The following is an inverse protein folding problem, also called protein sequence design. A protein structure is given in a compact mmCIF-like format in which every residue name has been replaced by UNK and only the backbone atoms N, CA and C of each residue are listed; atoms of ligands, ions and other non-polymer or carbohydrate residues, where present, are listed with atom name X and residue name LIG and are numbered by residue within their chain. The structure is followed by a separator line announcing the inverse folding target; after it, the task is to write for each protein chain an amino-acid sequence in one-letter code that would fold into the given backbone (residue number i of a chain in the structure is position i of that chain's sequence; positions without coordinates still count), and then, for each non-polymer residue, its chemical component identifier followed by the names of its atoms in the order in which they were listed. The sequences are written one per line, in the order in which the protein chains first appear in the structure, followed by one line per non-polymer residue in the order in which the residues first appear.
data_IF_299592703486
#
_entry.id   IF_299592703486
#
_cell.length_a   1.000
_cell.length_b   1.000
_cell.length_c   1.000
_cell.angle_alpha   90.00
_cell.angle_beta   90.00
_cell.angle_gamma   90.00
#
_symmetry.space_group_name_H-M   'P 1'
#
loop_
_entity.id
_entity.type
_entity.pdbx_description
1 polymer ?
#
# COMPACT_ATOMS: atom_id res chain seq x y z
N UNK A 1 -51.70 38.21 -11.21
CA UNK A 1 -50.24 37.66 -10.92
C UNK A 1 -50.25 37.44 -9.42
N UNK A 2 -50.31 36.12 -9.48
CA UNK A 2 -49.86 35.69 -8.07
C UNK A 2 -48.10 35.64 -8.16
N UNK A 3 -47.42 35.78 -7.37
CA UNK A 3 -46.21 35.71 -7.14
C UNK A 3 -45.58 34.40 -6.86
N UNK A 4 -44.98 33.75 -6.93
CA UNK A 4 -44.75 31.82 -5.98
C UNK A 4 -43.49 32.91 -5.16
N UNK A 5 -43.58 32.71 -3.53
CA UNK A 5 -42.82 32.64 -2.64
C UNK A 5 -41.21 32.41 -3.02
N UNK A 6 -40.46 33.11 -2.83
CA UNK A 6 -38.80 32.47 -3.01
C UNK A 6 -38.53 31.41 -2.44
N UNK A 7 -37.98 30.56 -2.39
CA UNK A 7 -37.91 29.17 -1.51
C UNK A 7 -36.50 29.89 -0.96
N UNK A 8 -36.62 30.22 0.80
CA UNK A 8 -35.28 29.99 0.90
C UNK A 8 -34.26 29.53 0.86
N UNK A 9 -33.42 29.04 0.36
CA UNK A 9 -31.95 28.31 0.13
C UNK A 9 -31.28 27.86 1.83
N UNK A 10 -31.60 26.93 2.72
CA UNK A 10 -30.98 26.67 3.50
C UNK A 10 -29.51 27.18 3.85
N UNK A 11 -29.02 27.97 4.25
CA UNK A 11 -27.59 28.20 4.47
C UNK A 11 -26.48 26.96 4.60
N UNK A 12 -25.73 26.84 3.68
CA UNK A 12 -24.74 25.48 3.93
C UNK A 12 -23.83 26.26 5.22
N UNK A 13 -24.52 24.44 5.87
CA UNK A 13 -22.87 24.85 7.27
C UNK A 13 -21.64 23.52 6.90
N UNK A 14 -20.37 24.44 6.63
CA UNK A 14 -19.18 23.36 6.66
C UNK A 14 -18.58 23.93 7.42
N UNK A 15 -18.03 22.78 8.07
CA UNK A 15 -17.24 21.90 8.91
C UNK A 15 -15.87 21.80 8.58
N UNK A 16 -14.60 22.27 9.57
CA UNK A 16 -13.62 22.23 9.10
C UNK A 16 -12.41 21.56 10.50
N UNK A 17 -11.43 21.50 10.29
CA UNK A 17 -10.46 20.96 11.32
C UNK A 17 -10.12 22.00 12.29
N UNK A 18 -9.66 21.84 13.40
CA UNK A 18 -9.46 22.85 14.32
C UNK A 18 -7.82 22.85 13.97
N UNK A 19 -7.04 21.68 13.65
CA UNK A 19 -5.79 22.34 12.78
C UNK A 19 -5.61 23.40 11.92
N UNK A 20 -4.68 24.10 11.30
CA UNK A 20 -4.61 25.14 10.49
C UNK A 20 -4.36 24.24 8.98
N UNK A 21 -4.92 24.89 8.18
CA UNK A 21 -4.37 24.48 6.60
C UNK A 21 -3.19 24.18 6.52
N UNK A 22 -2.48 23.24 5.89
CA UNK A 22 -0.95 23.23 5.54
C UNK A 22 -1.02 23.27 3.92
N UNK A 23 0.39 23.99 3.43
CA UNK A 23 1.12 23.21 2.57
C UNK A 23 1.25 22.67 1.97
N UNK A 24 0.51 21.86 0.73
CA UNK A 24 0.65 20.26 0.23
C UNK A 24 1.92 20.57 -0.89
N UNK A 25 2.66 19.79 -1.33
CA UNK A 25 3.15 19.61 -2.34
C UNK A 25 2.49 18.41 -3.57
N UNK A 26 1.66 18.81 -3.49
CA UNK A 26 0.51 18.12 -4.96
C UNK A 26 1.13 18.03 -6.06
N UNK A 27 1.77 18.67 -6.45
CA UNK A 27 2.64 18.68 -7.86
C UNK A 27 3.90 17.64 -7.83
N UNK A 28 4.04 16.52 -7.36
CA UNK A 28 4.96 15.73 -6.44
C UNK A 28 4.34 15.18 -7.61
N UNK A 29 5.23 13.44 -7.93
CA UNK A 29 4.81 12.17 -7.73
C UNK A 29 4.66 11.62 -6.08
N UNK A 30 3.52 10.72 -5.67
CA UNK A 30 3.54 9.99 -4.77
C UNK A 30 5.13 9.92 -4.41
N UNK A 31 5.71 8.66 -4.95
CA UNK A 31 7.19 7.92 -4.66
C UNK A 31 8.14 9.22 -4.00
N UNK A 32 8.08 10.62 -4.75
CA UNK A 32 9.11 11.71 -4.18
C UNK A 32 8.96 11.75 -3.69
N UNK A 33 7.64 12.36 -3.15
CA UNK A 33 6.62 13.45 -1.58
C UNK A 33 7.45 11.65 -0.60
N UNK A 34 6.93 10.76 -0.62
CA UNK A 34 7.10 9.45 0.45
C UNK A 34 8.77 9.52 0.73
N UNK A 35 9.61 9.60 -0.20
CA UNK A 35 10.84 9.60 -0.03
C UNK A 35 11.97 11.10 0.03
N UNK A 36 10.94 11.87 0.40
CA UNK A 36 11.09 13.40 0.41
C UNK A 36 12.77 13.74 1.79
N UNK A 37 12.51 12.89 2.97
CA UNK A 37 13.64 12.51 3.91
C UNK A 37 14.66 11.79 3.86
N UNK A 38 14.88 11.30 2.30
CA UNK A 38 16.39 10.37 1.94
C UNK A 38 17.55 10.73 3.00
N UNK A 39 17.57 12.16 2.63
CA UNK A 39 19.17 12.38 3.18
C UNK A 39 19.20 12.65 4.79
N UNK A 40 18.01 12.08 5.36
CA UNK A 40 17.86 12.11 7.02
C UNK A 40 17.89 10.89 7.48
N UNK A 41 16.73 10.01 6.13
CA UNK A 41 16.95 8.65 7.12
C UNK A 41 17.32 7.60 6.23
N UNK A 42 18.11 7.47 5.01
CA UNK A 42 18.22 7.18 4.32
C UNK A 42 19.10 5.35 4.72
N UNK A 43 20.29 5.70 5.92
CA UNK A 43 20.45 4.60 5.99
C UNK A 43 19.51 3.91 7.71
N UNK A 44 18.07 4.59 7.65
CA UNK A 44 17.31 3.66 9.29
C UNK A 44 16.63 2.80 8.46
N UNK A 45 16.52 1.69 9.47
CA UNK A 45 14.98 0.93 8.60
C UNK A 45 13.96 0.87 8.36
N UNK A 46 13.55 1.03 7.40
CA UNK A 46 12.22 1.16 6.68
C UNK A 46 11.39 0.00 7.01
N UNK A 47 11.60 -0.97 6.20
CA UNK A 47 10.66 -2.27 5.95
C UNK A 47 11.10 -3.29 6.83
N UNK A 48 10.50 -4.11 7.77
CA UNK A 48 11.30 -5.01 8.53
C UNK A 48 9.91 -6.30 8.63
N UNK A 49 10.41 -7.67 7.50
CA UNK A 49 9.85 -8.59 7.33
C UNK A 49 9.43 -9.32 8.98
N UNK A 50 8.38 -9.38 9.50
CA UNK A 50 8.11 -9.83 10.96
C UNK A 50 8.11 -11.39 11.17
N UNK A 51 8.01 -12.08 9.92
CA UNK A 51 8.11 -13.24 9.74
C UNK A 51 9.91 -13.93 9.52
N UNK A 52 10.54 -13.16 9.02
CA UNK A 52 12.33 -13.50 8.25
C UNK A 52 12.94 -13.26 9.00
N UNK A 53 12.61 -11.49 9.66
CA UNK A 53 13.67 -11.31 10.33
C UNK A 53 14.02 -9.75 9.40
N UNK A 54 14.03 -10.31 8.05
CA UNK A 54 14.61 -9.48 6.92
C UNK A 54 14.26 -7.72 7.47
N UNK A 55 15.04 -7.14 6.95
CA UNK A 55 15.76 -5.57 7.55
C UNK A 55 15.48 -5.12 6.35
N UNK A 56 14.86 -4.19 5.92
CA UNK A 56 15.21 -3.37 4.54
C UNK A 56 15.35 -1.94 4.99
N UNK A 57 16.44 -1.16 4.83
CA UNK A 57 16.47 0.54 4.98
C UNK A 57 15.46 1.29 3.78
N UNK A 58 15.68 2.28 4.20
CA UNK A 58 15.23 3.73 3.32
C UNK A 58 16.17 3.37 1.65
N UNK A 59 16.53 3.87 2.01
CA UNK A 59 18.06 3.39 0.77
C UNK A 59 17.56 1.93 -0.21
N UNK A 60 17.56 0.93 0.20
CA UNK A 60 17.33 -0.38 -0.15
C UNK A 60 15.95 -0.19 -0.44
N UNK A 61 14.73 0.26 0.40
CA UNK A 61 13.45 0.60 -0.17
C UNK A 61 13.37 0.86 -1.12
N UNK A 62 13.94 2.07 -1.56
CA UNK A 62 13.90 3.00 -2.44
C UNK A 62 14.86 2.46 -3.89
N UNK A 63 15.99 1.73 -3.66
CA UNK A 63 16.68 0.81 -4.88
C UNK A 63 15.27 -0.35 -5.09
N UNK A 64 15.38 -0.77 -3.94
CA UNK A 64 14.27 -2.36 -4.94
C UNK A 64 13.37 -1.53 -5.69
N UNK A 65 12.42 -0.86 -5.34
CA UNK A 65 11.58 -0.14 -6.04
C UNK A 65 11.74 0.22 -6.98
N UNK A 66 12.97 0.83 -7.57
CA UNK A 66 13.50 1.10 -8.55
C UNK A 66 13.98 0.11 -9.36
N UNK A 67 14.09 -1.12 -9.06
CA UNK A 67 14.82 -2.26 -9.69
C UNK A 67 13.57 -2.84 -9.79
N UNK A 68 12.01 -2.88 -9.39
CA UNK A 68 11.12 -3.41 -9.25
C UNK A 68 10.49 -2.52 -10.52
N UNK A 69 10.37 -1.20 -10.69
CA UNK A 69 9.99 -0.23 -11.89
C UNK A 69 10.43 -1.21 -13.09
N UNK A 70 11.93 -1.49 -12.93
CA UNK A 70 12.41 -1.60 -14.13
C UNK A 70 11.98 -3.16 -14.72
N UNK A 71 11.81 -3.60 -13.89
CA UNK A 71 11.40 -5.19 -14.07
C UNK A 71 10.03 -5.10 -14.68
N UNK A 72 9.53 -4.68 -14.13
CA UNK A 72 7.97 -4.36 -14.90
C UNK A 72 8.13 -3.65 -16.01
N UNK A 73 8.61 -2.81 -16.51
CA UNK A 73 9.33 -1.95 -17.32
C UNK A 73 9.36 -3.24 -18.66
N UNK A 74 10.34 -4.12 -18.30
CA UNK A 74 10.82 -5.48 -19.49
C UNK A 74 9.25 -6.50 -19.33
N UNK A 75 8.67 -6.21 -18.16
CA UNK A 75 7.30 -7.17 -18.81
C UNK A 75 6.19 -6.45 -19.64
N UNK A 76 6.49 -4.97 -20.04
CA UNK A 76 6.04 -4.13 -20.76
C UNK A 76 4.71 -3.17 -20.11
N UNK A 77 4.86 -3.25 -19.10
CA UNK A 77 4.06 -2.42 -17.67
C UNK A 77 4.95 -0.90 -18.24
N UNK A 78 3.65 -0.09 -18.00
CA UNK A 78 4.02 1.24 -18.87
C UNK A 78 2.71 2.47 -18.09
N UNK A 79 2.76 3.74 -18.28
CA UNK A 79 1.92 4.44 -17.47
C UNK A 79 0.48 4.06 -18.19
N UNK A 80 -0.38 4.62 -17.42
CA UNK A 80 -1.64 4.35 -17.14
C UNK A 80 -2.19 2.87 -16.75
N UNK A 81 -0.94 1.60 -17.10
CA UNK A 81 -1.57 0.26 -16.99
C UNK A 81 -1.55 -0.17 -15.49
N UNK A 82 -2.06 -1.68 -15.19
CA UNK A 82 -2.80 -2.09 -14.24
C UNK A 82 -1.70 -2.74 -13.66
N UNK A 83 -1.31 -2.81 -12.50
CA UNK A 83 -0.32 -3.85 -11.68
C UNK A 83 -1.62 -4.35 -10.43
N UNK A 84 -1.76 -6.05 -10.95
CA UNK A 84 -2.72 -6.18 -9.56
C UNK A 84 -1.77 -7.07 -8.04
N UNK A 85 -1.91 -6.52 -7.60
CA UNK A 85 -1.17 -7.12 -6.19
C UNK A 85 -2.46 -8.42 -5.41
N UNK A 86 -1.83 -9.24 -5.57
CA UNK A 86 -2.72 -10.86 -5.04
C UNK A 86 -2.18 -11.00 -3.90
N UNK A 87 -1.42 -10.10 -2.82
CA UNK A 87 -0.42 -10.24 -1.93
C UNK A 87 -0.96 -10.56 -0.52
N UNK A 88 -0.50 -11.52 0.41
CA UNK A 88 -0.73 -10.68 1.68
C UNK A 88 0.25 -9.60 2.12
N UNK A 89 0.57 -9.20 3.07
CA UNK A 89 1.58 -8.21 3.81
C UNK A 89 3.01 -8.72 3.81
N UNK A 90 3.55 -8.22 3.06
CA UNK A 90 4.81 -8.70 2.68
C UNK A 90 5.75 -7.67 2.27
N UNK A 91 7.37 -7.30 2.41
CA UNK A 91 7.82 -6.18 1.85
C UNK A 91 7.43 -5.63 0.25
N UNK A 92 7.72 -7.07 -0.27
CA UNK A 92 7.07 -7.19 -2.13
C UNK A 92 5.83 -6.80 -2.18
N UNK A 93 4.93 -6.46 -1.83
CA UNK A 93 3.87 -5.53 -1.67
C UNK A 93 4.47 -4.21 -1.92
N UNK A 94 5.10 -3.32 -0.69
CA UNK A 94 5.82 -2.12 -1.00
C UNK A 94 6.50 -1.78 -2.14
N UNK A 95 7.27 -3.06 -2.38
CA UNK A 95 8.38 -3.15 -3.46
C UNK A 95 7.28 -2.86 -5.45
N UNK A 96 6.46 -3.81 -5.37
CA UNK A 96 5.89 -3.58 -6.41
C UNK A 96 4.76 -2.51 -6.11
N UNK A 97 4.52 -2.35 -5.32
CA UNK A 97 3.67 -0.81 -5.53
C UNK A 97 3.93 0.65 -5.83
N UNK A 98 5.18 0.82 -5.14
CA UNK A 98 6.10 2.09 -5.21
C UNK A 98 7.03 1.46 -6.72
N UNK A 99 6.97 0.68 -7.05
CA UNK A 99 7.97 -0.02 -8.50
C UNK A 99 6.97 0.52 -9.63
N UNK A 100 5.48 0.33 -9.86
CA UNK A 100 4.41 0.10 -10.45
C UNK A 100 4.46 2.05 -10.55
N UNK A 101 4.00 2.95 -9.62
CA UNK A 101 4.30 4.33 -9.51
C UNK A 101 5.15 4.87 -10.05
N UNK A 102 6.37 4.72 -9.93
CA UNK A 102 7.44 4.60 -10.69
C UNK A 102 7.38 5.03 -12.65
N UNK A 103 6.68 4.02 -12.63
CA UNK A 103 6.06 3.94 -14.45
C UNK A 103 5.15 4.68 -14.88
N UNK A 104 4.40 5.39 -13.78
CA UNK A 104 3.05 6.08 -13.72
C UNK A 104 2.10 5.36 -13.91
N UNK A 105 2.23 3.81 -13.38
CA UNK A 105 1.35 2.99 -13.69
C UNK A 105 0.44 2.80 -12.21
N UNK A 106 -1.37 2.37 -12.18
CA UNK A 106 -1.70 1.87 -11.51
C UNK A 106 -1.54 0.55 -10.56
N UNK A 107 -1.89 0.59 -9.47
CA UNK A 107 -1.97 -0.82 -8.60
C UNK A 107 -2.80 -0.95 -8.35
N UNK A 108 -3.97 -1.93 -8.39
CA UNK A 108 -5.22 -2.99 -7.98
C UNK A 108 -4.37 -4.07 -7.37
N UNK A 109 -5.37 -3.76 -6.06
CA UNK A 109 -4.88 -4.87 -4.67
C UNK A 109 -6.60 -5.22 -4.72
N UNK A 110 -6.49 -7.13 -4.00
CA UNK A 110 -6.97 -8.01 -3.51
C UNK A 110 -6.66 -8.87 -2.88
N UNK A 111 -7.78 -9.04 -2.14
CA UNK A 111 -7.74 -10.05 -0.97
C UNK A 111 -6.87 -11.60 -1.27
N UNK A 112 -6.12 -11.82 -1.18
CA UNK A 112 -5.43 -13.21 -1.50
C UNK A 112 -6.39 -14.54 -1.33
N UNK A 113 -7.60 -14.59 -0.05
CA UNK A 113 -8.22 -15.20 0.39
C UNK A 113 -9.53 -15.21 -0.57
N UNK A 114 -9.59 -14.77 -1.45
CA UNK A 114 -11.06 -14.51 -2.44
C UNK A 114 -10.33 -16.04 -3.04
N UNK A 115 -11.92 -16.28 -3.85
CA UNK A 115 -12.24 -17.29 -4.64
C UNK A 115 -11.75 -17.08 -6.02
N UNK A 116 -10.97 -18.02 -6.92
CA UNK A 116 -10.65 -17.50 -8.08
C UNK A 116 -11.54 -16.99 -9.09
N UNK A 117 -12.61 -16.99 -8.98
CA UNK A 117 -13.88 -16.13 -9.80
C UNK A 117 -13.87 -14.71 -9.37
N UNK A 118 -13.74 -14.45 -8.25
CA UNK A 118 -14.02 -12.52 -7.73
C UNK A 118 -12.33 -12.13 -7.86
N UNK A 119 -11.47 -13.15 -7.67
CA UNK A 119 -9.46 -12.33 -8.40
C UNK A 119 -10.09 -12.14 -9.78
N UNK A 120 -10.53 -13.29 -10.47
CA UNK A 120 -10.79 -13.35 -12.22
C UNK A 120 -11.48 -11.56 -12.51
N UNK A 121 -12.99 -11.69 -12.20
CA UNK A 121 -13.45 -10.55 -12.13
C UNK A 121 -12.77 -9.26 -11.56
N UNK A 122 -12.34 -9.31 -10.65
CA UNK A 122 -11.27 -8.07 -10.58
C UNK A 122 -10.43 -7.53 -11.21
N UNK A 123 -9.95 -8.85 -11.61
CA UNK A 123 -8.21 -8.63 -12.77
C UNK A 123 -8.55 -8.33 -13.99
N UNK A 124 -10.20 -8.46 -14.53
CA UNK A 124 -10.77 -8.26 -15.74
C UNK A 124 -11.14 -6.63 -15.70
N UNK A 125 -11.97 -5.79 -14.84
CA UNK A 125 -12.58 -4.89 -14.38
C UNK A 125 -11.39 -3.96 -14.18
N UNK A 126 -10.42 -4.08 -13.54
CA UNK A 126 -9.27 -3.17 -13.93
C UNK A 126 -8.34 -3.44 -14.22
N UNK A 127 -8.50 -4.08 -15.16
CA UNK A 127 -7.71 -4.11 -16.63
C UNK A 127 -6.34 -4.89 -16.28
N UNK A 128 -6.19 -5.50 -15.75
CA UNK A 128 -4.57 -5.99 -14.83
C UNK A 128 -3.81 -6.37 -16.40
N UNK A 129 -2.91 -5.68 -16.54
CA UNK A 129 -1.62 -6.29 -17.20
C UNK A 129 -0.70 -7.70 -16.76
N UNK A 130 -0.55 -7.59 -15.43
CA UNK A 130 -0.10 -8.80 -14.48
C UNK A 130 -0.18 -9.16 -13.27
N UNK A 131 -0.39 -9.94 -12.75
CA UNK A 131 -0.33 -10.24 -11.05
C UNK A 131 0.99 -10.61 -10.50
N UNK A 132 1.03 -9.90 -9.24
CA UNK A 132 2.14 -10.64 -8.10
C UNK A 132 1.14 -11.14 -7.42
N UNK A 133 1.77 -12.51 -6.96
CA UNK A 133 0.94 -13.14 -6.02
C UNK A 133 2.08 -14.11 -5.17
N UNK A 134 1.43 -14.58 -4.28
CA UNK A 134 2.38 -15.62 -2.98
C UNK A 134 2.06 -16.82 -4.21
N UNK A 135 3.00 -18.00 -4.03
CA UNK A 135 2.79 -19.37 -4.72
C UNK A 135 1.62 -20.27 -4.08
N UNK A 136 1.47 -19.84 -2.75
CA UNK A 136 0.09 -20.46 -2.53
C UNK A 136 -1.16 -20.10 -3.28
N UNK A 137 -1.01 -18.93 -3.69
CA UNK A 137 -2.40 -18.91 -4.62
C UNK A 137 -2.44 -18.50 -6.32
N UNK A 138 -1.20 -19.10 -6.79
CA UNK A 138 -0.92 -19.12 -8.01
C UNK A 138 -1.52 -20.47 -8.76
N UNK A 139 -2.15 -21.01 -7.91
CA UNK A 139 -3.52 -22.27 -8.16
C UNK A 139 -4.53 -21.20 -8.75
N UNK A 140 -5.13 -20.49 -7.94
CA UNK A 140 -5.90 -19.36 -8.12
C UNK A 140 -6.22 -18.74 -9.67
N UNK A 141 -5.05 -18.73 -10.23
CA UNK A 141 -4.74 -17.36 -11.21
C UNK A 141 -4.07 -17.95 -12.70
N UNK A 142 -3.50 -19.20 -12.27
CA UNK A 142 -2.10 -19.80 -13.56
C UNK A 142 -3.16 -19.56 -14.60
N UNK A 143 -4.21 -20.58 -14.65
CA UNK A 143 -4.88 -21.03 -15.60
C UNK A 143 -5.75 -19.61 -16.79
N UNK A 144 -6.29 -18.77 -15.56
CA UNK A 144 -6.63 -17.65 -15.97
C UNK A 144 -6.04 -16.42 -16.63
N UNK A 145 -4.77 -16.63 -16.36
CA UNK A 145 -3.36 -15.57 -16.74
C UNK A 145 -2.82 -15.89 -18.16
N UNK A 146 -2.97 -17.75 -18.02
CA UNK A 146 -2.19 -17.93 -19.44
C UNK A 146 -3.43 -18.06 -20.58
N UNK A 147 -4.39 -18.02 -20.05
CA UNK A 147 -5.84 -18.02 -21.17
C UNK A 147 -5.54 -16.55 -21.61
N UNK A 148 -5.27 -15.53 -21.06
CA UNK A 148 -5.35 -13.78 -21.20
C UNK A 148 -3.87 -13.53 -21.30
N UNK A 149 -2.91 -14.42 -21.81
CA UNK A 149 -1.62 -14.11 -21.54
C UNK A 149 -0.97 -12.99 -20.69
N UNK A 150 -1.46 -13.08 -19.41
CA UNK A 150 -0.88 -12.44 -18.45
C UNK A 150 -0.09 -13.14 -17.58
N UNK A 151 1.88 -12.12 -17.38
CA UNK A 151 2.59 -12.54 -16.58
C UNK A 151 2.13 -12.54 -14.83
N UNK A 152 2.34 -14.09 -14.44
CA UNK A 152 2.58 -14.19 -12.87
C UNK A 152 3.50 -14.18 -12.24
N UNK A 153 3.63 -13.54 -11.37
CA UNK A 153 5.02 -13.21 -10.68
C UNK A 153 4.93 -13.48 -9.32
N UNK A 154 5.57 -14.22 -8.72
CA UNK A 154 5.85 -15.31 -7.60
C UNK A 154 6.76 -14.11 -6.62
N UNK A 155 6.72 -14.09 -5.07
CA UNK A 155 7.49 -13.40 -4.49
C UNK A 155 7.92 -13.94 -3.22
N UNK A 156 7.44 -15.67 -3.28
CA UNK A 156 8.08 -16.70 -2.13
C UNK A 156 8.05 -17.81 -2.72
N UNK A 157 8.67 -18.06 -3.78
CA UNK A 157 9.76 -19.04 -4.96
C UNK A 157 9.10 -19.37 -6.09
N UNK A 158 9.95 -19.98 -6.74
CA UNK A 158 9.99 -20.52 -8.60
C UNK A 158 8.61 -21.33 -8.65
N UNK A 159 7.47 -21.14 -9.33
CA UNK A 159 6.66 -22.17 -9.80
C UNK A 159 6.53 -21.90 -11.20
N UNK A 160 6.46 -23.07 -11.66
CA UNK A 160 6.31 -23.36 -13.09
C UNK A 160 5.45 -22.52 -14.06
N UNK A 161 5.77 -21.89 -15.14
CA UNK A 161 4.74 -20.67 -15.56
C UNK A 161 4.30 -19.47 -15.05
N UNK A 162 5.33 -19.24 -13.98
CA UNK A 162 5.58 -17.61 -13.12
C UNK A 162 7.18 -17.36 -12.98
N UNK A 163 6.94 -16.19 -13.45
CA UNK A 163 8.37 -15.24 -12.84
C UNK A 163 8.69 -15.34 -11.55
N UNK A 164 10.15 -15.08 -10.66
CA UNK A 164 10.52 -15.08 -10.20
C UNK A 164 10.38 -13.69 -9.11
N UNK A 165 9.57 -13.22 -8.48
CA UNK A 165 9.83 -11.71 -8.10
C UNK A 165 11.50 -11.41 -7.62
N UNK A 166 12.22 -12.02 -7.21
CA UNK A 166 14.08 -12.42 -7.20
C UNK A 166 14.62 -12.30 -8.32
N UNK A 167 14.17 -12.39 -9.78
CA UNK A 167 14.17 -12.13 -10.58
C UNK A 167 14.21 -10.87 -11.43
N UNK A 168 13.00 -10.54 -11.30
CA UNK A 168 12.59 -9.19 -11.55
C UNK A 168 13.14 -8.09 -11.10
N UNK A 169 13.83 -8.37 -9.89
CA UNK A 169 14.57 -7.60 -9.30
C UNK A 169 16.24 -7.48 -9.16
N UNK A 170 16.95 -8.44 -9.76
CA UNK A 170 18.15 -9.06 -9.93
C UNK A 170 18.82 -8.15 -11.21
N UNK A 171 17.92 -7.19 -11.54
CA UNK A 171 18.70 -6.36 -12.78
C UNK A 171 18.89 -4.69 -12.37
N UNK A 172 19.09 -3.82 -13.17
CA UNK A 172 19.73 -2.54 -12.92
C UNK A 172 18.35 -1.60 -12.32
N UNK A 173 18.83 -0.43 -11.45
CA UNK A 173 17.73 0.17 -10.88
C UNK A 173 17.24 0.58 -12.54
N UNK A 174 15.62 1.27 -12.21
CA UNK A 174 15.28 2.50 -13.62
C UNK A 174 16.04 3.64 -13.44
N UNK A 175 16.46 4.28 -13.98
CA UNK A 175 17.22 5.17 -14.26
C UNK A 175 16.01 6.62 -14.08
N UNK A 176 16.52 7.60 -13.39
CA UNK A 176 15.58 8.57 -12.47
C UNK A 176 14.81 9.37 -13.44
N UNK A 177 16.03 9.66 -14.90
CA UNK A 177 15.26 10.54 -15.94
C UNK A 177 14.06 9.80 -16.60
N UNK A 178 14.02 8.22 -16.55
CA UNK A 178 12.59 7.88 -17.13
C UNK A 178 11.57 7.58 -16.31
N UNK A 179 11.65 8.33 -14.89
CA UNK A 179 10.56 8.25 -13.89
C UNK A 179 9.92 10.18 -14.51
N UNK A 180 10.48 10.70 -15.53
CA UNK A 180 9.80 11.96 -16.28
C UNK A 180 8.83 11.62 -16.98
N UNK A 181 7.30 12.79 -16.34
CA UNK A 181 6.38 12.27 -17.98
C UNK A 181 4.83 11.57 -16.69
N UNK A 182 5.16 11.41 -15.54
CA UNK A 182 3.96 11.44 -14.78
C UNK A 182 3.60 12.66 -14.44
N UNK A 183 2.42 12.67 -14.43
CA UNK A 183 1.36 13.22 -13.94
C UNK A 183 0.49 13.63 -12.58
N UNK A 184 0.58 14.33 -11.79
CA UNK A 184 -0.25 14.22 -10.41
C UNK A 184 -1.38 13.75 -10.13
N UNK A 185 -2.20 13.96 -11.26
CA UNK A 185 -3.26 13.45 -11.25
C UNK A 185 -3.75 11.93 -12.25
N UNK A 186 -2.18 11.15 -12.57
CA UNK A 186 -2.33 10.14 -13.03
C UNK A 186 -2.78 9.06 -11.68
N UNK A 187 -3.67 8.06 -12.20
CA UNK A 187 -3.93 6.99 -11.12
C UNK A 187 -3.05 6.15 -10.74
N UNK A 188 -2.38 5.82 -9.30
CA UNK A 188 -1.41 4.84 -8.64
C UNK A 188 -1.56 3.75 -7.76
N UNK A 189 -2.79 4.17 -7.26
CA UNK A 189 -3.89 2.90 -6.30
C UNK A 189 -5.28 2.74 -7.37
N UNK A 190 -5.99 1.64 -7.08
CA UNK A 190 -7.00 1.13 -7.75
C UNK A 190 -7.83 0.37 -6.51
N UNK A 191 -8.28 0.95 -5.38
CA UNK A 191 -8.54 -0.26 -4.61
C UNK A 191 -9.91 -0.54 -4.99
N UNK A 192 -10.30 -1.91 -4.86
CA UNK A 192 -12.31 -1.85 -5.00
C UNK A 192 -13.24 -1.61 -3.89
N UNK A 193 -14.48 -1.09 -3.92
CA UNK A 193 -15.04 -0.96 -2.77
C UNK A 193 -15.90 -1.29 -3.07
N UNK A 194 -17.52 -1.99 -2.37
CA UNK A 194 -19.00 -2.04 -2.65
C UNK A 194 -19.44 -1.03 -2.73
N UNK A 195 -18.83 0.66 -2.40
CA UNK A 195 -19.50 1.84 -2.30
C UNK A 195 -21.41 1.74 -1.53
N UNK A 196 -21.83 2.85 -1.60
CA UNK A 196 -22.71 3.05 -1.47
C UNK A 196 -23.77 2.10 -1.64
N UNK A 197 -24.39 1.47 -3.04
CA UNK A 197 -25.20 0.56 -3.69
C UNK A 197 -24.42 -0.72 -4.92
N UNK A 198 -24.83 -1.97 -5.05
CA UNK A 198 -24.33 -2.50 -6.24
C UNK A 198 -22.68 -3.45 -6.07
N UNK A 199 -22.56 -3.75 -7.35
CA UNK A 199 -21.03 -4.45 -7.62
C UNK A 199 -20.31 -3.73 -7.11
N UNK A 200 -19.05 -4.45 -6.39
CA UNK A 200 -17.58 -3.33 -6.48
C UNK A 200 -17.21 -2.77 -7.45
N UNK A 201 -16.68 -1.76 -7.25
CA UNK A 201 -16.23 -0.47 -7.94
C UNK A 201 -14.83 -0.22 -7.70
N UNK A 202 -13.76 0.13 -8.78
CA UNK A 202 -12.31 0.47 -8.75
C UNK A 202 -12.56 1.70 -8.34
N UNK A 203 -12.15 2.32 -7.24
CA UNK A 203 -11.70 3.89 -6.57
C UNK A 203 -10.47 3.85 -7.60
N UNK A 204 -10.43 4.98 -8.04
CA UNK A 204 -9.51 5.77 -8.91
C UNK A 204 -8.60 6.95 -7.71
N UNK A 205 -7.35 6.62 -7.93
CA UNK A 205 -6.68 7.09 -6.39
C UNK A 205 -5.51 7.76 -7.31
N UNK A 206 -5.38 9.10 -7.41
CA UNK A 206 -4.41 9.81 -8.34
C UNK A 206 -3.02 9.79 -7.15
N UNK A 207 -1.49 10.35 -7.80
CA UNK A 207 -0.78 10.78 -6.82
C UNK A 207 -1.09 11.83 -5.87
N UNK A 208 -1.64 12.99 -6.32
CA UNK A 208 -2.43 14.15 -6.07
C UNK A 208 -3.12 13.74 -5.05
N UNK A 209 -4.02 13.28 -4.81
CA UNK A 209 -4.92 12.51 -4.05
C UNK A 209 -4.38 11.73 -2.74
N UNK A 210 -3.50 11.06 -3.13
CA UNK A 210 -2.74 9.94 -1.47
C UNK A 210 -2.15 11.09 -1.38
N UNK A 211 -1.05 11.96 -1.94
CA UNK A 211 -0.30 12.95 -1.22
C UNK A 211 -1.19 13.84 -0.41
N UNK A 212 -2.47 14.45 -0.83
CA UNK A 212 -2.84 15.26 0.12
C UNK A 212 -3.66 14.47 1.71
N UNK A 213 -3.82 13.68 0.72
CA UNK A 213 -4.93 12.90 2.38
C UNK A 213 -3.18 12.06 3.01
N UNK A 214 -2.30 12.08 2.79
CA UNK A 214 -0.92 11.77 3.48
C UNK A 214 -0.52 12.98 4.03
N UNK A 215 -0.36 14.16 3.72
CA UNK A 215 0.38 14.83 4.19
C UNK A 215 -0.85 15.78 5.37
N UNK A 216 -2.85 15.84 4.51
CA UNK A 216 -3.75 15.83 5.79
C UNK A 216 -2.81 15.35 7.43
N UNK A 217 -2.57 13.47 7.50
CA UNK A 217 -2.47 13.01 8.26
C UNK A 217 -0.74 13.36 8.84
N UNK A 218 -0.05 13.57 8.80
CA UNK A 218 1.59 13.27 9.19
C UNK A 218 2.53 14.99 8.76
N UNK A 219 1.57 15.53 7.92
CA UNK A 219 2.47 16.99 7.54
C UNK A 219 1.97 17.80 8.30
N UNK A 220 2.93 19.11 8.26
CA UNK A 220 3.02 20.41 9.24
C UNK A 220 3.18 20.32 10.39
N UNK A 221 3.31 21.30 10.99
CA UNK A 221 4.09 21.67 12.26
C UNK A 221 3.33 21.02 13.36
N UNK A 222 2.05 21.11 13.35
CA UNK A 222 1.20 20.04 14.43
C UNK A 222 0.26 18.89 13.51
N UNK A 223 1.08 18.16 13.49
CA UNK A 223 0.35 17.17 12.45
C UNK A 223 -0.44 16.14 13.43
N UNK A 224 -1.69 15.99 12.57
CA UNK A 224 -2.59 15.29 12.56
C UNK A 224 -2.95 13.74 13.59
N UNK A 225 -1.70 13.21 12.79
CA UNK A 225 -0.96 12.07 13.67
C UNK A 225 0.51 12.34 13.79
N UNK A 226 0.71 12.05 14.21
CA UNK A 226 2.63 12.70 14.95
C UNK A 226 3.04 11.28 14.98
N UNK A 227 3.30 11.25 13.62
CA UNK A 227 4.78 9.83 13.29
C UNK A 227 6.25 10.63 13.12
N UNK A 228 7.15 9.85 13.59
CA UNK A 228 8.68 10.29 13.47
C UNK A 228 9.57 9.30 13.32
N UNK A 229 10.84 9.82 13.04
CA UNK A 229 11.94 8.90 12.53
C UNK A 229 11.86 8.12 13.23
N UNK A 230 11.91 8.37 14.81
CA UNK A 230 12.06 7.70 15.91
C UNK A 230 10.82 6.15 16.18
N UNK A 231 9.52 6.55 15.30
CA UNK A 231 8.92 5.51 15.90
C UNK A 231 8.61 4.08 14.73
N UNK A 232 8.57 3.49 15.83
CA UNK A 232 8.16 1.75 14.59
C UNK A 232 6.97 1.63 14.91
N UNK A 233 6.42 1.55 13.63
CA UNK A 233 4.84 1.54 13.17
C UNK A 233 4.91 -0.48 13.25
N UNK A 234 3.53 -0.85 13.46
CA UNK A 234 3.06 -2.42 13.29
C UNK A 234 2.21 -2.02 12.01
N UNK A 235 2.96 -2.80 10.34
CA UNK A 235 2.02 -3.21 9.62
C UNK A 235 1.05 -4.13 9.93
N UNK A 236 0.05 -4.68 10.43
CA UNK A 236 -1.01 -6.12 10.82
C UNK A 236 -2.02 -5.69 9.92
N UNK A 237 -2.57 -4.59 9.52
CA UNK A 237 -3.59 -4.43 8.77
C UNK A 237 -3.42 -4.58 7.43
N UNK A 238 -4.22 -5.48 6.89
CA UNK A 238 -3.86 -5.57 5.52
C UNK A 238 -3.92 -4.47 4.36
N UNK A 239 -2.40 -4.00 3.82
CA UNK A 239 -2.07 -3.62 2.79
C UNK A 239 -3.01 -3.46 1.66
N UNK A 240 -3.72 -4.78 1.11
CA UNK A 240 -4.75 -4.78 0.35
C UNK A 240 -5.61 -4.13 0.19
N UNK A 241 -5.93 -3.25 1.55
CA UNK A 241 -7.03 -2.41 1.91
C UNK A 241 -6.25 -1.21 1.94
N UNK A 242 -6.95 0.28 1.81
CA UNK A 242 -6.69 1.86 1.47
C UNK A 242 -5.89 2.14 2.32
N UNK A 243 -6.58 1.59 3.64
CA UNK A 243 -6.44 1.95 5.22
C UNK A 243 -4.71 1.78 5.71
N UNK A 244 -4.52 0.59 5.25
CA UNK A 244 -2.59 0.36 5.30
C UNK A 244 -1.85 0.90 4.73
N UNK A 245 -2.51 0.62 3.38
CA UNK A 245 -1.96 1.09 2.51
C UNK A 245 -1.14 3.13 2.44
N UNK A 246 -2.48 3.47 2.90
CA UNK A 246 -2.50 5.14 3.34
C UNK A 246 -1.53 5.49 4.53
N UNK A 247 -2.51 5.10 5.46
CA UNK A 247 -2.30 5.08 7.01
C UNK A 247 -1.10 4.76 7.40
N UNK A 248 -0.60 3.25 6.99
CA UNK A 248 0.77 2.91 7.49
C UNK A 248 1.74 3.14 6.50
N UNK A 249 1.71 2.73 5.09
CA UNK A 249 2.97 2.41 4.90
C UNK A 249 3.67 3.94 3.82
N UNK A 250 2.22 4.45 3.32
CA UNK A 250 2.76 5.76 2.82
C UNK A 250 3.25 6.88 3.71
N UNK A 251 1.98 6.80 4.77
CA UNK A 251 2.33 8.05 6.07
C UNK A 251 3.62 7.68 6.78
N UNK A 252 3.94 6.15 7.32
CA UNK A 252 5.17 5.58 7.36
C UNK A 252 6.30 6.36 6.88
N UNK A 253 6.59 5.70 5.69
CA UNK A 253 7.33 6.23 4.80
C UNK A 253 7.87 8.12 4.64
N UNK A 254 6.56 8.76 4.58
CA UNK A 254 6.68 10.12 4.64
C UNK A 254 7.29 10.26 5.86
N UNK A 255 6.82 10.00 7.05
CA UNK A 255 7.25 10.12 8.75
C UNK A 255 9.05 9.98 8.75
N UNK A 256 9.25 8.90 7.90
CA UNK A 256 10.29 8.03 7.99
C UNK A 256 10.79 7.30 9.61
N UNK A 257 9.51 6.45 9.54
CA UNK A 257 9.57 5.71 10.28
C UNK A 257 9.87 4.49 9.93
N UNK A 258 10.22 3.47 10.84
CA UNK A 258 10.19 2.18 10.52
C UNK A 258 9.01 1.38 10.79
N UNK A 259 8.56 0.09 10.17
CA UNK A 259 7.59 -0.89 9.73
C UNK A 259 8.12 -2.21 9.78
N UNK A 260 7.32 -2.55 10.85
CA UNK A 260 7.65 -4.32 10.96
C UNK A 260 6.11 -4.44 10.56
N UNK A 261 6.20 -5.38 9.12
CA UNK A 261 5.20 -6.36 8.61
C UNK A 261 4.77 -7.39 9.56
N UNK A 262 3.39 -7.36 9.55
CA UNK A 262 3.03 -9.09 10.14
C UNK A 262 2.26 -9.52 9.08
N UNK A 263 2.34 -10.81 8.58
CA UNK A 263 1.81 -11.34 7.57
C UNK A 263 0.46 -11.90 8.27
N UNK A 264 0.29 -12.20 8.98
CA UNK A 264 -0.69 -12.98 9.48
C UNK A 264 -1.19 -12.30 11.65
N UNK A 265 -2.22 -12.22 11.83
CA UNK A 265 -2.05 -11.90 12.97
C UNK A 265 -2.33 -13.20 14.31
N UNK A 266 -1.31 -13.17 14.94
CA UNK A 266 -1.27 -14.00 16.04
C UNK A 266 -0.77 -13.17 16.77
N UNK A 267 -1.47 -13.50 18.18
CA UNK A 267 -1.12 -12.74 19.49
C UNK A 267 0.13 -13.07 20.22
N UNK A 268 1.09 -14.24 19.74
CA UNK A 268 2.31 -14.75 20.48
C UNK A 268 3.19 -14.03 20.27
N UNK A 269 2.91 -14.13 18.51
CA UNK A 269 4.16 -13.23 17.60
C UNK A 269 4.02 -11.85 17.71
N UNK A 270 2.79 -11.09 17.60
CA UNK A 270 2.41 -9.79 18.34
C UNK A 270 4.06 -9.26 19.39
N UNK A 271 3.42 -10.15 20.55
CA UNK A 271 4.20 -9.59 21.82
C UNK A 271 5.45 -9.55 21.71
N UNK A 272 6.10 -11.16 20.78
CA UNK A 272 7.47 -10.97 20.43
C UNK A 272 7.81 -9.36 19.60
N UNK A 273 6.72 -9.65 18.42
CA UNK A 273 7.99 -8.42 17.61
C UNK A 273 7.18 -7.06 18.57
N UNK A 274 6.64 -6.73 19.07
CA UNK A 274 6.52 -5.65 20.14
C UNK A 274 7.76 -5.82 20.92
N UNK A 275 8.45 -6.58 21.26
CA UNK A 275 9.08 -6.61 22.44
C UNK A 275 10.94 -6.29 21.52
N UNK A 276 10.59 -7.11 20.78
CA UNK A 276 11.72 -7.24 20.10
C UNK A 276 12.93 -6.13 18.89
N UNK A 277 11.39 -5.01 18.50
CA UNK A 277 11.88 -4.11 17.28
C UNK A 277 11.15 -2.94 18.32
N UNK A 278 10.04 -2.70 19.45
CA UNK A 278 10.14 -1.54 20.53
C UNK A 278 9.04 -0.88 19.70
N UNK A 279 8.33 -1.86 19.12
CA UNK A 279 6.63 -1.35 18.45
C UNK A 279 6.09 -0.36 19.48
N UNK A 280 6.06 1.43 18.70
CA UNK A 280 5.49 2.38 19.37
C UNK A 280 4.65 2.78 18.83
N UNK A 281 3.82 2.60 17.63
CA UNK A 281 2.54 2.74 17.10
C UNK A 281 1.89 1.13 16.26
N UNK A 282 0.59 1.26 16.59
CA UNK A 282 -0.17 -0.36 16.99
C UNK A 282 -1.75 0.05 15.84
N UNK A 283 -2.12 0.39 14.73
CA UNK A 283 -3.03 -0.01 14.31
C UNK A 283 -3.84 -0.95 14.34
N UNK A 284 -5.06 -0.42 14.78
CA UNK A 284 -6.08 -1.78 14.96
C UNK A 284 -7.37 -1.65 14.75
N UNK A 285 -7.79 -2.49 14.53
CA UNK A 285 -9.42 -2.84 14.23
C UNK A 285 -10.27 -3.82 15.29
N UNK A 286 -11.22 -2.84 15.83
CA UNK A 286 -12.08 -4.09 16.97
C UNK A 286 -11.68 -5.43 17.32
N UNK A 287 -12.35 -5.99 15.88
CA UNK A 287 -11.69 -7.39 16.11
C UNK A 287 -10.38 -7.90 16.75
N UNK A 288 -9.48 -7.17 16.24
CA UNK A 288 -8.17 -7.51 16.69
C UNK A 288 -7.67 -7.38 18.27
N UNK A 289 -8.55 -6.22 18.80
CA UNK A 289 -8.57 -5.34 20.17
C UNK A 289 -9.27 -6.37 20.68
N UNK A 290 -10.13 -6.87 20.21
CA UNK A 290 -10.93 -7.70 21.13
C UNK A 290 -10.30 -8.85 21.71
N UNK A 291 -9.18 -9.91 20.74
CA UNK A 291 -8.61 -10.79 20.74
C UNK A 291 -7.38 -10.79 21.68
N UNK A 292 -6.84 -9.72 21.79
CA UNK A 292 -5.94 -8.84 22.79
C UNK A 292 -6.48 -9.02 24.21
N UNK A 293 -7.64 -8.11 24.44
CA UNK A 293 -7.86 -8.19 25.74
C UNK A 293 -8.64 -9.90 26.53
N UNK A 294 -8.72 -10.62 25.08
CA UNK A 294 -9.45 -12.17 25.54
C UNK A 294 -8.04 -12.92 26.09
N UNK A 295 -6.65 -12.89 26.07
CA UNK A 295 -5.74 -13.56 26.18
C UNK A 295 -5.12 -12.74 27.19
N UNK A 296 -5.98 -12.04 28.04
CA UNK A 296 -5.82 -11.81 29.50
C UNK A 296 -6.16 -12.44 30.87
N UNK A 297 -6.78 -13.95 30.67
CA UNK A 297 -6.77 -14.87 31.40
C UNK A 297 -5.41 -15.21 32.01
N UNK A 298 -5.42 -15.11 33.01
CA UNK A 298 -3.82 -15.63 34.04
C UNK A 298 -4.14 -17.85 33.89
N UNK A 299 -3.04 -18.14 33.67
CA UNK A 299 -3.16 -19.50 33.53
C UNK A 299 -3.28 -19.87 35.28
N UNK A 300 -4.07 -20.87 35.42
CA UNK A 300 -4.94 -21.27 35.99
C UNK A 300 -3.41 -22.22 36.76
N UNK A 301 -3.34 -21.92 38.00
CA UNK A 301 -2.03 -23.00 38.77
C UNK A 301 -3.11 -24.01 38.72
N UNK A 302 -3.17 -25.36 38.55
CA UNK A 302 -3.43 -26.73 38.93
C UNK A 302 -1.99 -27.93 39.46
#
# INVERSE_FOLDING_TARGET
MGSVPEESVAAEVVFRSRLPDIEIPNEQTLQSYCFAKMAEVGSRPCIIDGQTGASYTYAEVESLSRKAAAGLRRMGVGKGDVVMNLLRNCPEFAFSFLGAARLGAATTTANPFYTPHEIHRQADAAGAMLIVTEACAVDKVLEYAAGKGLPVVTVDGARDGCVDFAELIAGEELPRDEEAGIHPDDVVALPYSSGTTGLPKGVMLTHRSLITSVAQQVDGENPNLYFSKEDVLLCLLPLFHIYSLNSVLLAGLRAGSAMVIMRKFDIGALVELVRAHGITIAPFVPPSSSRTRRSRTPPSYH
#
